data_IF_790937026322
#
_entry.id   IF_790937026322
#
_cell.length_a   1.000
_cell.length_b   1.000
_cell.length_c   1.000
_cell.angle_alpha   90.00
_cell.angle_beta   90.00
_cell.angle_gamma   90.00
#
_symmetry.space_group_name_H-M   'P 1'
#
loop_
_entity.id
_entity.type
_entity.pdbx_description
1 polymer ?
#
# COMPACT_ATOMS: atom_id res chain seq x y z
N UNK A 1 16.48 17.55 17.04
CA UNK A 1 16.43 16.27 17.41
C UNK A 1 14.86 15.98 17.77
N UNK A 2 14.28 15.80 15.92
CA UNK A 2 12.54 15.88 15.30
C UNK A 2 11.89 14.23 16.44
N UNK A 3 10.78 14.70 17.38
CA UNK A 3 10.41 13.62 18.15
C UNK A 3 9.62 11.93 17.18
N UNK A 4 10.58 11.00 17.57
CA UNK A 4 10.47 9.78 17.11
C UNK A 4 8.83 9.46 17.71
N UNK A 5 7.73 10.02 18.61
CA UNK A 5 6.96 9.67 18.95
C UNK A 5 5.30 9.81 18.42
N UNK A 6 5.29 11.09 17.82
CA UNK A 6 3.89 11.38 16.64
C UNK A 6 3.54 10.33 15.81
N UNK A 7 4.36 9.82 15.69
CA UNK A 7 4.14 8.71 14.21
C UNK A 7 3.31 6.97 14.09
N UNK A 8 2.80 6.84 15.54
CA UNK A 8 3.20 5.51 15.65
C UNK A 8 1.80 4.62 15.32
N UNK A 9 0.54 5.63 15.41
CA UNK A 9 -0.82 5.28 15.32
C UNK A 9 -1.44 5.26 14.24
N UNK A 10 -1.70 6.86 13.84
CA UNK A 10 -2.19 7.10 13.43
C UNK A 10 -1.56 7.69 11.80
N UNK A 11 -0.56 7.64 11.63
CA UNK A 11 0.04 7.70 10.40
C UNK A 11 -0.16 6.48 9.72
N UNK A 12 0.14 5.55 10.51
CA UNK A 12 0.24 3.59 9.88
C UNK A 12 -1.30 3.52 9.92
N UNK A 13 -1.89 4.13 10.20
CA UNK A 13 -3.55 3.91 9.67
C UNK A 13 -3.97 4.65 8.60
N UNK A 14 -3.65 5.92 8.41
CA UNK A 14 -3.68 6.74 7.27
C UNK A 14 -3.17 6.09 5.71
N UNK A 15 -1.96 5.33 6.01
CA UNK A 15 -1.64 4.64 5.13
C UNK A 15 -2.37 3.37 4.74
N UNK A 16 -2.44 2.75 5.57
CA UNK A 16 -3.57 1.43 5.52
C UNK A 16 -4.82 1.92 5.09
N UNK A 17 -5.29 2.65 5.39
CA UNK A 17 -6.53 3.33 4.70
C UNK A 17 -6.59 3.84 3.34
N UNK A 18 -5.19 4.42 2.76
CA UNK A 18 -5.13 4.63 1.41
C UNK A 18 -4.74 3.85 0.96
N UNK A 19 -4.14 2.58 1.14
CA UNK A 19 -3.63 1.25 0.43
C UNK A 19 -5.23 0.27 0.58
N UNK A 20 -5.60 0.18 1.36
CA UNK A 20 -6.95 -0.55 1.35
C UNK A 20 -8.06 0.48 0.10
N UNK A 21 -7.83 1.69 -0.23
CA UNK A 21 -9.20 2.29 -0.98
C UNK A 21 -8.09 2.07 -2.44
N UNK A 22 -7.05 2.16 -2.73
CA UNK A 22 -6.26 1.72 -3.95
C UNK A 22 -6.66 -0.35 -3.91
N UNK A 23 -6.69 -0.73 -3.44
CA UNK A 23 -6.92 -2.38 -3.18
C UNK A 23 -8.56 -2.42 -3.59
N UNK A 24 -9.73 -2.04 -3.01
CA UNK A 24 -10.85 -1.93 -3.78
C UNK A 24 -11.35 -1.50 -5.16
N UNK A 25 -10.31 -0.35 -5.45
CA UNK A 25 -10.25 0.38 -6.81
C UNK A 25 -10.11 -0.20 -7.51
N UNK A 26 -8.31 -1.49 -7.40
CA UNK A 26 -8.05 -2.10 -7.99
C UNK A 26 -9.04 -3.80 -8.49
N UNK A 27 -10.11 -3.65 -7.51
CA UNK A 27 -11.48 -4.44 -7.89
C UNK A 27 -11.94 -4.60 -8.39
N UNK A 28 -12.37 -3.20 -8.96
CA UNK A 28 -13.30 -2.79 -9.62
C UNK A 28 -13.83 -3.41 -10.90
N UNK A 29 -14.51 -4.09 -11.44
CA UNK A 29 -14.52 -4.85 -12.49
C UNK A 29 -14.58 -3.94 -13.42
N UNK A 30 -15.70 -2.69 -13.25
CA UNK A 30 -16.00 -1.39 -14.41
C UNK A 30 -14.81 -1.01 -14.47
N UNK A 31 -13.54 -0.30 -13.79
CA UNK A 31 -12.56 0.44 -14.34
C UNK A 31 -10.95 -0.66 -14.62
N UNK A 32 -11.30 -1.32 -15.77
CA UNK A 32 -9.85 -2.24 -15.55
C UNK A 32 -8.62 -1.53 -15.29
N UNK A 33 -8.47 -0.23 -15.85
CA UNK A 33 -7.41 0.98 -15.58
C UNK A 33 -7.01 0.63 -14.20
N UNK A 34 -7.77 0.39 -13.24
CA UNK A 34 -7.43 0.20 -11.73
C UNK A 34 -6.85 -1.19 -11.74
N UNK A 35 -7.01 -1.95 -12.01
CA UNK A 35 -6.15 -3.08 -11.44
C UNK A 35 -5.10 -2.81 -12.44
N UNK A 36 -4.37 -2.17 -13.26
CA UNK A 36 -3.22 -2.17 -13.53
C UNK A 36 -2.38 -1.24 -12.80
N UNK A 37 -3.33 -0.07 -12.66
CA UNK A 37 -2.55 0.83 -11.59
C UNK A 37 -2.16 0.37 -10.36
N UNK A 38 -3.04 -0.15 -9.75
CA UNK A 38 -3.02 -1.38 -8.33
C UNK A 38 -1.76 -2.29 -8.47
N UNK A 39 -1.68 -2.99 -9.77
CA UNK A 39 -0.51 -3.54 -9.87
C UNK A 39 1.05 -2.76 -9.96
N UNK A 40 0.80 -1.69 -10.95
CA UNK A 40 2.15 -0.97 -10.62
C UNK A 40 2.36 -0.21 -9.44
N UNK A 41 1.56 0.26 -8.84
CA UNK A 41 1.93 0.72 -7.41
C UNK A 41 3.09 0.06 -6.10
N UNK A 42 2.05 -1.88 -6.35
CA UNK A 42 2.66 -2.87 -6.11
C UNK A 42 4.43 -3.17 -6.38
N UNK A 43 4.50 -2.82 -7.73
CA UNK A 43 5.97 -2.73 -8.33
C UNK A 43 7.44 -1.79 -8.37
N UNK A 44 6.23 -0.38 -8.15
CA UNK A 44 7.14 0.84 -7.60
C UNK A 44 7.45 0.57 -6.30
N UNK A 45 6.68 0.36 -5.22
CA UNK A 45 6.67 0.39 -3.73
C UNK A 45 7.58 -0.74 -3.65
N UNK A 46 7.84 -1.65 -4.41
CA UNK A 46 8.48 -2.69 -4.25
C UNK A 46 10.50 -2.41 -4.54
N UNK A 47 10.40 -1.63 -5.77
CA UNK A 47 11.08 -1.17 -6.19
C UNK A 47 12.03 0.58 -4.66
N UNK A 48 11.21 0.93 -4.65
CA UNK A 48 11.23 2.17 -3.74
C UNK A 48 12.37 1.74 -1.89
N UNK A 49 11.67 0.93 -1.89
CA UNK A 49 12.15 -0.11 -0.31
C UNK A 49 12.82 -1.20 -0.40
N UNK A 50 13.42 -1.57 -1.93
CA UNK A 50 14.11 -2.81 -2.01
C UNK A 50 13.89 -3.86 -1.74
N UNK A 51 12.86 -4.16 -1.62
CA UNK A 51 11.94 -5.72 -1.20
C UNK A 51 11.60 -6.50 -2.53
N UNK A 52 11.03 -7.25 -2.13
CA UNK A 52 10.24 -8.18 -3.17
C UNK A 52 8.91 -7.75 -3.41
N UNK A 53 7.91 -7.80 -4.22
CA UNK A 53 6.76 -7.39 -5.01
C UNK A 53 6.06 -8.70 -3.97
N UNK A 54 6.32 -9.93 -3.42
CA UNK A 54 5.91 -10.89 -2.72
C UNK A 54 5.79 -10.25 -1.50
N UNK A 55 6.90 -9.85 -1.05
CA UNK A 55 7.69 -9.37 0.35
C UNK A 55 5.95 -8.01 0.95
N UNK A 56 5.74 -7.22 -0.38
CA UNK A 56 5.10 -6.01 -0.38
C UNK A 56 3.44 -6.26 -0.25
N UNK A 57 3.00 -7.65 -0.94
CA UNK A 57 1.86 -7.55 -0.80
C UNK A 57 1.90 -9.01 0.42
N UNK A 58 2.50 -9.51 1.24
CA UNK A 58 2.72 -10.25 2.71
C UNK A 58 2.09 -9.19 3.83
N UNK A 59 3.29 -8.02 3.36
CA UNK A 59 2.93 -6.53 4.50
C UNK A 59 2.08 -5.97 4.45
N UNK A 60 1.13 -6.22 3.27
CA UNK A 60 0.08 -5.13 3.01
C UNK A 60 -1.43 -6.09 3.17
N UNK A 61 -0.82 -7.35 3.02
CA UNK A 61 -2.08 -8.39 3.69
C UNK A 61 -1.79 -8.67 5.14
N UNK A 62 -1.25 -8.52 5.88
CA UNK A 62 -0.92 -8.49 7.29
C UNK A 62 -1.40 -7.22 7.78
N UNK A 63 -1.46 -6.48 7.35
CA UNK A 63 -1.75 -4.95 8.09
C UNK A 63 -3.48 -4.81 8.65
N UNK A 64 -3.80 -5.62 8.64
CA UNK A 64 -5.06 -5.50 9.81
C UNK A 64 -4.67 -5.15 10.99
#
# INVERSE_FOLDING_TARGET
MESKQDIHSQTKKVIFSVYNYLKVLGTDKNNPEFINFFRKTREVTAEACGVSVASVKRICAEGK
#
